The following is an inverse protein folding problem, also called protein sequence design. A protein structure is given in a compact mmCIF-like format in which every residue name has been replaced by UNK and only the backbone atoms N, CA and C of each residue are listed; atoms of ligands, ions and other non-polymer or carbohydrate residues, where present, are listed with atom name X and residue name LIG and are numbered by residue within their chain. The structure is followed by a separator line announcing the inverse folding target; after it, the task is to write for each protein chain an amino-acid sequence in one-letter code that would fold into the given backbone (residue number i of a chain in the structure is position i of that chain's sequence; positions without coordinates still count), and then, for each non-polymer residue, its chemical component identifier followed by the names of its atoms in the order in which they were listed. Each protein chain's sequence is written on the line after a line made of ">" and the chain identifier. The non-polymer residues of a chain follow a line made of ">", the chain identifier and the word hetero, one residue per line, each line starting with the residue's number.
data_IF_861727056394
#
_entry.id   IF_861727056394
#
_cell.length_a   1.000
_cell.length_b   1.000
_cell.length_c   1.000
_cell.angle_alpha   90.00
_cell.angle_beta   90.00
_cell.angle_gamma   90.00
#
_symmetry.space_group_name_H-M   'P 1'
#
loop_
_entity.id
_entity.type
_entity.pdbx_description
1 polymer ?
#
# COMPACT_ATOMS: atom_id res chain seq x y z
N UNK A 1 6.82 -11.35 9.58
CA UNK A 1 5.72 -10.84 8.97
C UNK A 1 6.53 -10.09 7.92
N UNK A 2 6.62 -10.02 6.49
CA UNK A 2 7.28 -9.79 5.56
C UNK A 2 6.75 -9.01 4.77
N UNK A 3 7.63 -8.43 3.70
CA UNK A 3 6.52 -7.49 2.14
C UNK A 3 7.42 -8.38 1.17
N UNK A 4 6.42 -8.33 0.60
CA UNK A 4 6.97 -8.84 -1.47
C UNK A 4 7.71 -7.70 -1.83
N UNK A 5 9.08 -8.35 -2.12
CA UNK A 5 9.90 -7.16 -2.65
C UNK A 5 9.40 -6.15 -3.98
N UNK A 6 7.87 -6.95 -5.15
CA UNK A 6 7.45 -6.18 -5.99
C UNK A 6 6.84 -4.50 -5.41
N UNK A 7 6.90 -4.46 -3.59
CA UNK A 7 6.12 -3.42 -2.95
C UNK A 7 7.36 -2.60 -3.51
N UNK A 8 8.70 -2.81 -3.14
CA UNK A 8 10.04 -2.22 -2.85
C UNK A 8 10.43 -1.31 -4.39
N UNK A 9 10.23 -3.09 -5.57
CA UNK A 9 10.03 -2.12 -6.66
C UNK A 9 9.24 -1.04 -7.18
N UNK A 10 8.28 -1.22 -6.59
CA UNK A 10 7.08 -0.04 -7.34
C UNK A 10 7.58 1.28 -6.90
N UNK A 11 8.12 1.47 -5.62
CA UNK A 11 8.31 2.62 -5.36
C UNK A 11 9.79 2.71 -5.76
N UNK A 12 10.61 2.15 -5.71
CA UNK A 12 11.91 2.36 -6.78
C UNK A 12 11.56 3.49 -7.94
N UNK A 13 10.69 2.02 -9.12
CA UNK A 13 10.15 3.08 -10.02
C UNK A 13 9.32 4.46 -9.87
N UNK A 14 8.69 4.55 -9.35
CA UNK A 14 7.79 5.90 -8.61
C UNK A 14 8.80 6.70 -8.31
N UNK A 15 9.78 6.67 -7.80
CA UNK A 15 11.06 7.66 -7.15
C UNK A 15 11.69 7.80 -7.93
N UNK A 16 12.02 6.61 -9.00
CA UNK A 16 13.22 7.70 -10.37
C UNK A 16 12.65 8.49 -11.22
N UNK A 17 10.91 7.35 -11.63
CA UNK A 17 10.37 8.55 -12.37
C UNK A 17 9.89 9.83 -11.68
N UNK A 18 9.73 10.20 -10.71
CA UNK A 18 8.99 11.48 -10.09
C UNK A 18 10.62 12.53 -9.84
N UNK A 19 11.38 11.86 -9.31
CA UNK A 19 13.41 12.77 -9.33
C UNK A 19 14.24 12.00 -9.99
N UNK A 20 14.26 11.46 -10.37
CA UNK A 20 15.56 11.11 -11.21
C UNK A 20 16.33 9.69 -10.70
N UNK A 21 17.30 8.95 -11.77
CA UNK A 21 17.96 7.56 -11.38
C UNK A 21 19.31 8.46 -10.05
N UNK A 22 19.69 9.05 -10.62
CA UNK A 22 20.80 9.64 -9.77
C UNK A 22 20.30 10.39 -8.42
N UNK A 23 19.26 10.98 -7.75
CA UNK A 23 18.35 10.86 -7.02
C UNK A 23 18.44 9.87 -6.27
N UNK A 24 17.89 9.01 -6.84
CA UNK A 24 17.52 7.38 -6.49
C UNK A 24 18.70 6.67 -5.82
N UNK A 25 20.05 6.91 -6.89
CA UNK A 25 21.21 6.18 -6.43
C UNK A 25 21.61 6.65 -5.31
N UNK A 26 21.90 8.01 -4.97
CA UNK A 26 21.93 8.88 -3.92
C UNK A 26 21.34 8.43 -2.33
N UNK A 27 20.53 8.22 -2.67
CA UNK A 27 19.34 7.49 -1.53
C UNK A 27 19.63 6.55 -1.41
N UNK A 28 19.75 5.36 -2.54
CA UNK A 28 20.06 3.98 -2.07
C UNK A 28 21.48 3.67 -1.26
N UNK A 29 22.60 4.64 -1.69
CA UNK A 29 23.30 4.65 -1.19
C UNK A 29 23.36 5.12 0.62
N UNK A 30 22.96 5.99 0.73
CA UNK A 30 22.90 6.17 2.13
C UNK A 30 22.27 5.49 2.70
N UNK A 31 20.81 4.78 2.43
CA UNK A 31 20.46 3.63 3.08
C UNK A 31 20.97 2.18 3.13
N UNK A 32 22.08 2.05 1.99
CA UNK A 32 23.07 0.95 2.01
C UNK A 32 24.37 1.06 3.30
N UNK A 33 24.30 2.24 3.78
CA UNK A 33 25.47 2.68 4.79
C UNK A 33 24.66 2.23 6.29
N UNK A 34 23.38 2.72 6.15
CA UNK A 34 22.53 2.60 7.47
C UNK A 34 21.91 1.14 7.77
N UNK A 35 21.78 0.84 6.56
CA UNK A 35 21.11 -0.85 6.85
C UNK A 35 22.24 -1.55 6.03
N UNK A 36 23.11 -2.87 6.23
CA UNK A 36 23.47 -3.40 5.30
C UNK A 36 22.18 -4.45 4.34
N UNK A 37 21.29 -4.83 5.20
CA UNK A 37 20.52 -5.28 4.43
C UNK A 37 20.24 -4.84 2.90
N UNK A 38 19.97 -3.27 1.86
CA UNK A 38 19.67 -2.81 1.11
C UNK A 38 21.39 -3.54 0.06
N UNK A 39 22.24 -3.96 0.38
CA UNK A 39 23.41 -3.99 -0.14
C UNK A 39 22.90 -5.40 -0.97
N UNK A 40 22.07 -5.70 -1.01
CA UNK A 40 21.60 -6.96 -1.66
C UNK A 40 20.54 -6.42 -2.75
N UNK A 41 20.84 -7.46 -3.55
CA UNK A 41 19.53 -7.02 -5.15
C UNK A 41 18.15 -7.54 -3.91
N UNK A 42 17.31 -6.92 -4.41
CA UNK A 42 16.32 -7.37 -4.07
C UNK A 42 15.15 -7.85 -5.38
N UNK A 43 14.86 -8.78 -5.35
CA UNK A 43 13.53 -9.10 -6.50
C UNK A 43 12.39 -9.01 -6.19
N UNK A 44 11.48 -8.92 -7.12
CA UNK A 44 9.70 -9.11 -7.04
C UNK A 44 9.61 -9.83 -5.97
N UNK A 45 10.20 -11.44 -6.24
CA UNK A 45 9.66 -12.42 -4.96
C UNK A 45 10.55 -12.15 -3.80
N UNK A 46 11.86 -11.51 -3.70
CA UNK A 46 12.05 -11.58 -2.24
C UNK A 46 11.19 -11.11 -1.05
N UNK A 47 11.38 -11.66 0.04
CA UNK A 47 10.54 -11.47 1.28
C UNK A 47 11.58 -10.64 2.10
N UNK A 48 10.85 -9.24 2.02
CA UNK A 48 11.53 -8.43 2.93
C UNK A 48 11.00 -7.71 4.62
N UNK A 49 12.29 -8.42 5.05
CA UNK A 49 11.54 -7.96 6.98
C UNK A 49 10.38 -6.94 7.41
N UNK A 50 9.55 -6.97 7.73
CA UNK A 50 8.74 -5.69 8.33
C UNK A 50 9.33 -4.57 8.32
N UNK A 51 10.56 -4.68 9.31
CA UNK A 51 11.06 -3.48 9.98
C UNK A 51 12.23 -2.92 8.99
N UNK A 52 12.58 -3.69 8.32
CA UNK A 52 13.22 -2.94 7.24
C UNK A 52 12.35 -2.07 5.92
N UNK A 53 11.13 -3.31 5.89
CA UNK A 53 10.56 -2.07 4.51
C UNK A 53 10.08 -0.84 5.13
N UNK A 54 9.80 -0.77 6.80
CA UNK A 54 9.59 0.30 7.60
C UNK A 54 10.61 1.40 7.42
N UNK A 55 11.52 1.04 7.53
CA UNK A 55 12.91 1.67 7.81
C UNK A 55 13.22 2.39 6.16
N UNK A 56 12.61 1.69 4.90
CA UNK A 56 12.86 1.97 3.40
C UNK A 56 12.09 2.97 3.36
N UNK A 57 10.70 3.18 3.46
CA UNK A 57 9.41 3.82 3.48
C UNK A 57 9.52 4.86 4.38
N UNK A 58 9.76 5.44 5.45
CA UNK A 58 10.30 6.05 6.64
C UNK A 58 11.48 7.18 5.88
N UNK A 59 12.15 6.24 5.21
CA UNK A 59 13.60 7.22 4.61
C UNK A 59 13.39 7.86 3.53
N UNK A 60 12.32 6.61 3.01
CA UNK A 60 11.90 7.80 1.26
C UNK A 60 11.22 9.05 1.89
N UNK A 61 9.86 8.95 2.39
CA UNK A 61 9.54 10.46 3.17
C UNK A 61 10.60 11.74 3.53
N UNK A 62 11.48 10.74 4.24
CA UNK A 62 12.27 12.00 4.68
C UNK A 62 13.42 12.53 3.41
N UNK A 63 13.72 11.84 2.62
CA UNK A 63 14.81 12.28 1.52
C UNK A 63 13.50 12.77 0.39
N UNK A 64 12.44 12.44 0.13
CA UNK A 64 11.71 13.28 -1.08
C UNK A 64 10.44 13.86 -0.79
N UNK A 65 9.78 13.70 0.49
CA UNK A 65 8.82 14.35 0.70
C UNK A 65 8.44 15.17 2.25
N UNK A 66 9.83 15.59 2.41
CA UNK A 66 10.15 16.41 3.49
C UNK A 66 9.42 16.12 4.67
N UNK A 67 9.52 14.45 5.22
CA UNK A 67 9.08 13.84 5.92
C UNK A 67 7.24 14.24 6.32
N UNK A 68 6.76 14.71 5.50
CA UNK A 68 5.06 14.51 5.61
C UNK A 68 4.55 12.99 5.07
N UNK A 69 4.12 12.87 6.32
CA UNK A 69 3.33 11.54 6.51
C UNK A 69 2.05 11.35 5.57
N UNK A 70 1.49 12.53 5.16
CA UNK A 70 0.18 12.40 4.12
C UNK A 70 0.81 12.05 2.91
N UNK A 71 2.21 11.97 2.20
CA UNK A 71 2.43 11.13 1.39
C UNK A 71 2.20 10.01 1.29
N UNK A 72 2.44 8.70 2.50
CA UNK A 72 1.55 7.60 2.33
C UNK A 72 0.72 7.33 1.69
N UNK A 73 -0.54 8.08 1.78
CA UNK A 73 -1.62 7.78 1.14
C UNK A 73 -1.50 8.13 -0.56
N UNK A 74 -1.13 9.14 -0.94
CA UNK A 74 -0.81 9.36 -2.53
C UNK A 74 0.15 8.15 -3.21
N UNK A 75 0.80 7.67 -2.13
CA UNK A 75 2.24 6.50 -2.74
C UNK A 75 1.00 5.30 -2.41
N UNK A 76 0.37 5.05 -1.97
CA UNK A 76 -0.80 3.97 -1.98
C UNK A 76 -1.29 4.08 -3.05
N UNK A 77 -1.73 5.13 -3.39
CA UNK A 77 -2.73 5.44 -4.82
C UNK A 77 -1.73 5.14 -5.86
N UNK A 78 -0.43 5.92 -6.35
CA UNK A 78 0.26 5.12 -7.22
C UNK A 78 0.44 3.75 -7.31
N UNK A 79 0.37 3.80 -6.29
CA UNK A 79 0.78 2.00 -6.32
C UNK A 79 -0.02 0.87 -6.88
N UNK A 80 -1.71 1.19 -6.55
CA UNK A 80 -2.64 0.99 -6.92
C UNK A 80 -3.00 1.42 -8.59
N UNK A 81 -2.38 2.03 -9.17
CA UNK A 81 -2.50 2.62 -10.51
C UNK A 81 -1.40 1.36 -11.17
N UNK A 82 -0.50 1.54 -10.72
CA UNK A 82 0.62 0.78 -11.11
C UNK A 82 0.17 -0.70 -11.15
N UNK A 83 -0.21 -1.63 -10.18
CA UNK A 83 -0.34 -2.73 -10.12
C UNK A 83 -2.34 -3.25 -10.43
N UNK A 84 -2.86 -2.35 -10.70
CA UNK A 84 -3.84 -2.84 -11.23
C UNK A 84 -4.86 -2.17 -12.28
N UNK A 85 -3.76 -0.57 -12.90
CA UNK A 85 -4.33 -0.67 -14.08
C UNK A 85 -4.15 -1.61 -15.59
N UNK A 86 -4.83 -1.32 -16.65
CA UNK A 86 -4.50 -2.36 -17.23
C UNK A 86 -2.77 -2.41 -17.89
N UNK A 87 -2.68 -3.72 -17.76
CA UNK A 87 -0.96 -4.14 -17.91
C UNK A 87 -0.14 -4.52 -16.42
N UNK A 88 -0.72 -4.07 -15.53
CA UNK A 88 -0.45 -4.25 -14.11
C UNK A 88 -0.47 -5.65 -13.82
N UNK A 89 0.41 -5.71 -13.00
CA UNK A 89 0.72 -7.38 -12.40
C UNK A 89 -0.36 -8.16 -11.83
N UNK A 90 -1.63 -7.19 -11.38
CA UNK A 90 -2.45 -7.48 -10.49
C UNK A 90 -4.22 -7.02 -11.01
N UNK A 91 -3.85 -6.35 -12.19
CA UNK A 91 -5.02 -6.14 -13.18
C UNK A 91 -6.31 -7.04 -13.46
N UNK A 92 -5.97 -8.52 -13.03
CA UNK A 92 -6.86 -9.68 -13.29
C UNK A 92 -7.88 -9.36 -11.70
N UNK A 93 -7.11 -9.40 -10.95
CA UNK A 93 -8.18 -8.47 -9.77
C UNK A 93 -9.88 -7.87 -9.94
N UNK A 94 -9.26 -6.64 -11.37
CA UNK A 94 -10.59 -6.14 -11.24
C UNK A 94 -11.40 -6.42 -12.79
N UNK A 95 -10.90 -7.48 -13.22
CA UNK A 95 -11.52 -7.92 -14.02
C UNK A 95 -13.35 -8.42 -14.01
N UNK A 96 -13.46 -8.75 -12.52
CA UNK A 96 -15.11 -9.25 -12.11
C UNK A 96 -15.37 -7.82 -12.21
N UNK A 97 -16.76 -7.45 -12.63
CA UNK A 97 -17.83 -6.62 -12.76
C UNK A 97 -18.69 -6.29 -12.03
N UNK A 98 -18.39 -7.76 -10.29
CA UNK A 98 -19.22 -7.68 -9.28
C UNK A 98 -18.25 -7.12 -8.34
N UNK A 99 -18.45 -5.92 -7.50
CA UNK A 99 -18.25 -5.23 -6.65
C UNK A 99 -17.87 -6.03 -5.30
N UNK A 100 -19.05 -6.71 -5.03
CA UNK A 100 -19.48 -7.27 -3.67
C UNK A 100 -18.12 -8.48 -3.75
N UNK A 101 -17.86 -9.41 -4.79
CA UNK A 101 -16.91 -9.98 -5.24
C UNK A 101 -15.40 -9.94 -4.57
N UNK A 102 -15.20 -8.77 -5.96
CA UNK A 102 -14.25 -7.73 -5.52
C UNK A 102 -13.69 -7.29 -4.07
N UNK A 103 -14.55 -6.91 -3.55
CA UNK A 103 -14.49 -6.24 -1.87
C UNK A 103 -14.06 -7.67 -1.06
N UNK A 104 -14.92 -8.58 -1.35
CA UNK A 104 -15.03 -9.63 -0.07
C UNK A 104 -14.09 -10.78 -0.30
N UNK A 105 -13.62 -10.70 -1.70
CA UNK A 105 -12.61 -11.98 -2.01
C UNK A 105 -11.85 -11.16 -2.55
N UNK A 106 -11.43 -10.15 -3.71
CA UNK A 106 -10.67 -9.40 -4.16
C UNK A 106 -9.84 -8.92 -3.27
N UNK A 107 -10.12 -8.25 -2.65
CA UNK A 107 -8.97 -7.11 -1.56
C UNK A 107 -8.59 -8.16 -0.42
N UNK A 108 -8.86 -9.25 -0.02
CA UNK A 108 -7.84 -10.01 0.79
C UNK A 108 -6.89 -10.80 0.07
N UNK A 109 -7.24 -11.17 -0.73
CA UNK A 109 -5.98 -11.97 -1.55
C UNK A 109 -5.00 -11.29 -2.13
N UNK A 110 -5.55 -9.35 -2.74
CA UNK A 110 -4.53 -8.52 -2.72
C UNK A 110 -3.51 -8.30 -1.57
N UNK A 111 -3.78 -8.17 -0.36
CA UNK A 111 -3.77 -8.02 0.94
C UNK A 111 -2.11 -9.48 1.05
N UNK A 112 -2.78 -10.56 0.68
CA UNK A 112 -2.03 -11.85 0.71
C UNK A 112 -0.47 -11.50 -0.57
N UNK A 113 -0.88 -10.96 -1.24
CA UNK A 113 0.01 -11.05 -2.74
C UNK A 113 1.22 -10.17 -2.37
N UNK A 114 1.06 -9.41 -1.11
CA UNK A 114 2.14 -8.19 -1.08
C UNK A 114 2.45 -8.63 0.43
N UNK A 115 1.91 -9.08 1.53
CA UNK A 115 2.07 -9.73 3.08
C UNK A 115 1.96 -10.74 3.13
N UNK A 116 2.79 -11.66 4.39
CA UNK A 116 2.26 -12.77 4.74
C UNK A 116 2.22 -13.08 6.18
N UNK A 117 1.80 -11.60 6.54
CA UNK A 117 0.91 -11.81 7.75
C UNK A 117 0.19 -11.01 8.11
N UNK A 118 -0.46 -10.43 9.04
CA UNK A 118 -1.95 -9.45 9.46
C UNK A 118 -2.90 -9.91 8.80
N UNK A 119 -3.83 -9.90 9.18
CA UNK A 119 -5.10 -9.92 8.61
C UNK A 119 -6.05 -8.40 8.12
N UNK A 120 -6.46 -9.00 6.69
CA UNK A 120 -6.98 -8.07 5.93
C UNK A 120 -8.30 -8.40 5.55
N UNK A 121 -9.88 -7.82 6.37
CA UNK A 121 -10.94 -8.63 5.82
C UNK A 121 -11.96 -7.21 5.33
N UNK A 122 -12.82 -7.20 4.48
CA UNK A 122 -13.58 -6.82 3.64
C UNK A 122 -15.12 -7.10 3.48
N UNK A 123 -15.59 -6.18 4.14
CA UNK A 123 -17.48 -6.47 3.49
C UNK A 123 -17.97 -5.71 3.11
N UNK A 124 -19.03 -5.84 2.64
CA UNK A 124 -19.99 -5.07 1.54
C UNK A 124 -20.87 -4.97 2.12
N UNK A 125 -21.95 -4.45 2.54
CA UNK A 125 -23.24 -3.69 3.18
C UNK A 125 -23.56 -2.95 2.68
N UNK A 126 -24.87 -2.81 2.51
CA UNK A 126 -25.30 -1.26 1.96
C UNK A 126 -24.94 0.05 1.33
N UNK A 127 -24.39 -0.22 0.38
CA UNK A 127 -23.20 0.83 -0.17
C UNK A 127 -22.18 0.65 0.38
N UNK A 128 -21.70 0.23 1.97
CA UNK A 128 -20.61 0.86 2.15
C UNK A 128 -19.72 -0.30 2.40
N UNK A 129 -18.41 -0.02 2.23
CA UNK A 129 -17.52 -1.01 2.12
C UNK A 129 -16.71 -1.04 3.58
N UNK A 130 -16.64 -1.87 4.48
CA UNK A 130 -16.00 -1.89 5.55
C UNK A 130 -14.95 -2.72 5.59
N UNK A 131 -13.34 -2.06 5.62
CA UNK A 131 -12.03 -2.84 5.32
C UNK A 131 -11.81 -2.80 6.79
N UNK A 132 -11.04 -3.58 7.43
CA UNK A 132 -10.20 -4.10 8.92
C UNK A 132 -9.19 -4.44 8.24
N UNK A 133 -8.21 -3.79 8.96
CA UNK A 133 -6.80 -4.20 8.93
C UNK A 133 -6.37 -4.37 10.68
N UNK A 134 -5.76 -5.70 11.18
CA UNK A 134 -5.40 -6.09 12.31
C UNK A 134 -4.30 -7.11 12.52
N UNK A 135 -4.21 -8.23 13.79
CA UNK A 135 -2.84 -8.91 13.37
C UNK A 135 -1.04 -8.29 13.51
N UNK A 136 -0.95 -7.01 13.20
CA UNK A 136 0.13 -6.37 12.73
C UNK A 136 1.25 -6.39 13.57
N UNK A 137 2.37 -7.09 13.46
CA UNK A 137 3.62 -7.12 14.37
C UNK A 137 4.01 -5.91 15.30
N UNK A 138 3.51 -4.93 14.44
CA UNK A 138 4.25 -3.03 14.83
C UNK A 138 3.03 -2.94 14.29
N UNK A 139 2.68 -1.60 14.94
CA UNK A 139 1.84 -0.60 14.91
C UNK A 139 2.27 0.95 14.08
N UNK A 140 2.17 0.69 12.54
CA UNK A 140 3.30 1.46 11.99
C UNK A 140 2.27 2.55 10.86
N UNK A 141 2.18 3.93 11.30
CA UNK A 141 1.19 4.83 9.63
C UNK A 141 1.14 4.47 8.82
N UNK A 142 2.33 3.78 8.07
CA UNK A 142 2.22 3.70 6.52
C UNK A 142 1.01 2.86 6.68
N UNK A 143 1.11 1.56 7.40
CA UNK A 143 -0.28 0.71 7.03
C UNK A 143 -1.58 1.11 7.20
N UNK A 144 -2.03 2.33 7.86
CA UNK A 144 -3.26 3.21 7.99
C UNK A 144 -2.99 3.73 6.26
N UNK A 145 -2.44 4.30 6.05
CA UNK A 145 -2.90 5.47 4.88
C UNK A 145 -2.01 4.59 3.43
N UNK A 146 -0.96 4.34 3.44
CA UNK A 146 -0.73 3.43 2.35
C UNK A 146 -1.58 2.60 2.34
N UNK A 147 -2.01 1.70 2.59
CA UNK A 147 -3.04 0.32 2.48
C UNK A 147 -4.58 1.32 1.83
N UNK A 148 -5.03 2.13 2.81
CA UNK A 148 -6.36 2.76 2.68
C UNK A 148 -6.25 3.74 1.34
N UNK A 149 -5.02 4.40 0.89
CA UNK A 149 -4.39 4.98 -0.44
C UNK A 149 -4.69 4.14 -1.80
N UNK A 150 -4.43 2.64 -1.30
CA UNK A 150 -4.15 1.52 -2.54
C UNK A 150 -5.49 1.82 -2.72
N UNK A 151 -6.49 1.16 -1.14
CA UNK A 151 -8.11 0.49 -1.32
C UNK A 151 -8.31 1.80 -2.20
N UNK A 152 -8.84 2.90 -2.09
CA UNK A 152 -9.23 3.99 -2.33
C UNK A 152 -9.19 3.95 -4.20
N UNK A 153 -8.06 4.17 -4.27
CA UNK A 153 -7.55 3.91 -5.87
C UNK A 153 -7.98 3.07 -6.37
N UNK A 154 -7.67 1.96 -5.90
CA UNK A 154 -8.53 0.22 -6.34
C UNK A 154 -9.88 0.19 -6.75
N UNK A 155 -10.84 1.21 -5.78
CA UNK A 155 -12.57 1.51 -5.88
C UNK A 155 -12.04 2.47 -6.92
N UNK A 156 -11.91 3.27 -7.66
CA UNK A 156 -11.64 4.42 -8.46
C UNK A 156 -11.60 3.47 -9.50
N UNK A 157 -10.20 3.15 -9.59
CA UNK A 157 -9.82 2.00 -10.74
C UNK A 157 -11.10 1.10 -11.47
N UNK A 158 -11.93 0.63 -10.40
CA UNK A 158 -12.52 -0.16 -10.62
C UNK A 158 -14.40 0.21 -11.11
N UNK A 159 -13.59 1.88 -11.37
CA UNK A 159 -15.22 2.75 -11.61
C UNK A 159 -16.18 3.19 -10.98
N UNK A 160 -15.53 3.43 -9.36
CA UNK A 160 -16.45 3.46 -8.41
C UNK A 160 -15.97 4.60 -7.54
N UNK A 161 -17.48 6.32 -7.41
CA UNK A 161 -17.14 6.90 -7.08
C UNK A 161 -17.11 6.93 -5.10
N UNK A 162 -16.25 7.03 -4.36
CA UNK A 162 -15.98 6.69 -3.25
C UNK A 162 -15.32 8.14 -2.12
N UNK A 163 -16.29 7.79 -0.48
CA UNK A 163 -15.94 9.10 0.44
C UNK A 163 -15.35 8.28 1.32
N UNK A 164 -13.68 8.30 1.70
CA UNK A 164 -13.64 7.47 2.80
C UNK A 164 -13.90 7.91 4.11
N UNK A 165 -14.34 7.20 5.51
CA UNK A 165 -14.34 7.58 6.68
C UNK A 165 -13.40 6.79 7.57
N UNK A 166 -12.74 7.02 7.74
CA UNK A 166 -12.04 6.86 9.10
C UNK A 166 -12.33 6.23 10.59
N UNK A 167 -12.55 5.82 10.51
CA UNK A 167 -13.09 5.26 12.35
C UNK A 167 -12.58 4.95 13.06
N UNK A 168 -11.13 4.00 12.97
CA UNK A 168 -10.35 3.44 13.92
C UNK A 168 -8.83 3.49 12.93
N UNK A 169 -7.71 3.71 13.72
CA UNK A 169 -6.88 3.67 12.80
C UNK A 169 -5.27 3.90 14.03
N UNK A 170 -4.22 3.64 13.08
CA UNK A 170 -2.91 4.31 14.29
C UNK A 170 -2.46 5.15 14.27
N UNK A 171 -2.87 6.15 13.72
CA UNK A 171 -2.71 7.74 14.13
C UNK A 171 -4.09 8.67 14.75
N UNK A 172 -4.50 7.37 15.01
CA UNK A 172 -5.79 7.69 16.58
C UNK A 172 -5.45 7.16 17.86
N UNK A 173 -4.44 6.32 17.50
CA UNK A 173 -3.71 5.34 18.48
C UNK A 173 -4.13 3.99 19.06
N UNK A 174 -5.38 3.68 17.58
CA UNK A 174 -5.81 2.45 17.75
C UNK A 174 -5.38 1.03 17.78
N UNK A 175 -5.41 0.25 17.58
CA UNK A 175 -5.21 -1.30 17.79
C UNK A 175 -4.93 -2.04 16.42
N UNK A 176 -5.99 -1.24 15.62
CA UNK A 176 -6.42 -1.84 14.72
C UNK A 176 -6.86 -0.65 13.63
N UNK A 177 -7.28 -0.94 12.25
CA UNK A 177 -7.32 0.05 11.36
C UNK A 177 -8.91 -0.37 10.75
N UNK A 178 -9.58 0.86 10.82
CA UNK A 178 -10.99 0.20 10.55
C UNK A 178 -11.60 1.07 9.71
N UNK A 179 -12.09 1.44 8.50
CA UNK A 179 -12.51 2.49 7.43
C UNK A 179 -13.50 1.78 6.60
N UNK A 180 -14.73 3.00 6.61
CA UNK A 180 -15.59 3.08 6.15
C UNK A 180 -15.79 3.60 4.81
N UNK A 181 -15.68 2.96 3.21
CA UNK A 181 -15.97 3.81 2.36
C UNK A 181 -17.34 3.65 1.85
N UNK A 182 -18.06 4.84 1.29
CA UNK A 182 -18.80 4.82 0.71
C UNK A 182 -18.77 4.71 -0.18
N UNK A 183 -19.82 4.13 -1.30
CA UNK A 183 -19.99 4.41 -2.86
C UNK A 183 -20.87 5.45 -3.08
N UNK A 184 -20.68 6.33 -3.56
CA UNK A 184 -21.91 7.46 -4.69
C UNK A 184 -22.19 7.03 -5.74
N UNK A 185 -23.37 7.33 -6.20
CA UNK A 185 -23.70 6.88 -7.77
C UNK A 185 -23.20 8.16 -8.28
N UNK A 186 -22.92 7.35 -9.81
CA UNK A 186 -22.07 7.72 -10.73
C UNK A 186 -22.40 9.02 -11.36
#
# INVERSE_FOLDING_TARGET
>A
MNVKGTAYLTRKDTIIKAFGEERWNSFITKLTAKDKYFSQMIMSVSLIPLDKFILFLDDVLKEFFSNDNTHYWKLGEKSAEFALSQGGPYHSYLLTKDIKQFVEAGMPKLWSTYFDGGTFTARFENNTIHITIAGLPTKHIYFEFLVMGYVRQALIIFGKKVVEHRVRGFSLGNNDIYYKFELKDS
#
